data_IF_473251041050
#
_entry.id   IF_473251041050
#
_cell.length_a   1.000
_cell.length_b   1.000
_cell.length_c   1.000
_cell.angle_alpha   90.00
_cell.angle_beta   90.00
_cell.angle_gamma   90.00
#
_symmetry.space_group_name_H-M   'P 1'
#
loop_
_entity.id
_entity.type
_entity.pdbx_description
1 polymer ?
#
# COMPACT_ATOMS: atom_id res chain seq x y z
N UNK A 1 44.47 18.17 5.04
CA UNK A 1 44.15 15.97 4.99
C UNK A 1 42.99 16.51 5.09
N UNK A 2 42.07 16.54 4.13
CA UNK A 2 40.74 16.57 4.41
C UNK A 2 39.81 14.87 4.17
N UNK A 3 39.23 14.20 5.12
CA UNK A 3 39.06 13.26 5.87
C UNK A 3 37.76 12.52 4.59
N UNK A 4 38.43 11.97 3.32
CA UNK A 4 37.57 11.36 2.29
C UNK A 4 36.84 10.03 2.79
N UNK A 5 36.51 10.38 4.14
CA UNK A 5 35.95 8.49 4.50
C UNK A 5 34.46 8.99 5.40
N UNK A 6 33.94 10.05 4.93
CA UNK A 6 32.83 10.41 5.41
C UNK A 6 31.23 10.56 4.56
N UNK A 7 31.50 9.87 3.38
CA UNK A 7 30.49 10.22 2.24
C UNK A 7 30.01 8.73 2.23
N UNK A 8 30.57 7.33 2.26
CA UNK A 8 30.00 6.34 2.09
C UNK A 8 29.04 6.00 3.09
N UNK A 9 29.11 6.70 4.94
CA UNK A 9 27.98 6.27 5.52
C UNK A 9 26.88 7.02 5.30
N UNK A 10 27.11 8.59 4.54
CA UNK A 10 25.97 9.11 4.77
C UNK A 10 24.78 8.77 3.49
N UNK A 11 25.46 7.56 2.74
CA UNK A 11 24.76 7.19 1.42
C UNK A 11 23.84 5.80 2.01
N UNK A 12 24.22 5.12 3.18
CA UNK A 12 23.66 3.99 3.77
C UNK A 12 22.43 4.86 4.38
N UNK A 13 22.69 5.56 5.22
CA UNK A 13 21.56 6.51 5.73
C UNK A 13 20.72 7.23 5.08
N UNK A 14 20.77 7.39 3.88
CA UNK A 14 19.72 8.08 2.55
C UNK A 14 18.91 6.50 2.17
N UNK A 15 19.77 5.56 1.84
CA UNK A 15 18.56 4.37 1.41
C UNK A 15 17.74 3.46 2.60
N UNK A 16 17.86 3.77 3.69
CA UNK A 16 16.93 3.62 4.75
C UNK A 16 15.78 3.74 4.97
N UNK A 17 15.34 5.27 4.79
CA UNK A 17 14.36 6.10 4.53
C UNK A 17 13.42 6.15 3.46
N UNK A 18 13.81 4.95 2.01
CA UNK A 18 12.63 5.29 1.30
C UNK A 18 11.88 4.14 1.14
N UNK A 19 11.76 3.46 2.29
CA UNK A 19 10.83 2.12 2.35
C UNK A 19 9.46 2.43 3.10
N UNK A 20 8.65 3.22 3.27
CA UNK A 20 7.27 3.13 3.49
C UNK A 20 6.37 2.52 2.23
N UNK A 21 6.97 1.55 1.75
CA UNK A 21 5.98 0.45 0.90
C UNK A 21 5.14 -0.31 2.07
N UNK A 22 4.28 0.62 1.73
CA UNK A 22 2.91 -0.18 2.70
C UNK A 22 2.64 -2.02 2.23
N UNK A 23 2.98 -2.27 3.65
CA UNK A 23 2.98 -3.71 3.27
C UNK A 23 1.59 -4.31 3.13
N UNK A 24 1.05 -3.91 2.85
CA UNK A 24 -0.84 -4.39 2.91
C UNK A 24 -0.82 -5.05 1.56
N UNK A 25 -1.82 -5.73 1.57
CA UNK A 25 -2.06 -6.89 0.45
C UNK A 25 -3.15 -5.54 -0.61
N UNK A 26 -3.08 -5.52 -1.85
CA UNK A 26 -3.65 -4.59 -2.70
C UNK A 26 -3.95 -5.65 -3.66
N UNK A 27 -5.22 -5.93 -3.96
CA UNK A 27 -6.22 -6.68 -4.80
C UNK A 27 -6.82 -5.93 -5.80
N UNK A 28 -7.30 -6.46 -7.09
CA UNK A 28 -7.27 -5.89 -8.46
C UNK A 28 -9.18 -6.47 -8.05
N UNK A 29 -10.09 -5.41 -8.07
CA UNK A 29 -11.30 -6.38 -8.09
C UNK A 29 -12.30 -5.41 -9.26
N UNK A 30 -13.50 -6.63 -9.82
CA UNK A 30 -14.18 -5.98 -11.08
C UNK A 30 -15.48 -4.98 -10.16
N UNK A 31 -15.07 -4.06 -11.05
CA UNK A 31 -16.01 -3.21 -10.60
C UNK A 31 -17.28 -2.31 -11.54
N UNK A 32 -18.08 -3.87 -11.99
CA UNK A 32 -19.03 -3.41 -13.09
C UNK A 32 -20.07 -2.75 -12.00
N UNK A 33 -20.67 -3.52 -10.49
CA UNK A 33 -21.74 -3.75 -9.86
C UNK A 33 -21.16 -3.27 -8.44
N UNK A 34 -21.56 -1.97 -7.86
CA UNK A 34 -20.96 -1.40 -6.60
C UNK A 34 -21.66 -2.56 -5.81
N UNK A 35 -22.97 -2.98 -5.34
CA UNK A 35 -23.09 -4.31 -4.23
C UNK A 35 -21.93 -5.36 -4.78
N UNK A 36 -21.75 -5.81 -5.56
CA UNK A 36 -21.04 -6.93 -6.01
C UNK A 36 -19.41 -6.89 -5.48
N UNK A 37 -18.89 -5.59 -5.71
CA UNK A 37 -17.97 -4.82 -5.41
C UNK A 37 -18.14 -4.78 -4.09
N UNK A 38 -18.60 -3.96 -3.06
CA UNK A 38 -18.60 -4.28 -2.26
C UNK A 38 -18.25 -5.62 -1.21
N UNK A 39 -19.30 -6.66 -1.82
CA UNK A 39 -19.07 -7.71 -0.84
C UNK A 39 -17.82 -8.38 -1.60
N UNK A 40 -17.45 -8.37 -2.83
CA UNK A 40 -15.89 -8.88 -2.89
C UNK A 40 -14.88 -8.41 -1.84
N UNK A 41 -14.80 -7.22 -1.92
CA UNK A 41 -14.04 -6.04 -0.76
C UNK A 41 -14.10 -6.66 0.51
N UNK A 42 -15.42 -6.78 0.85
CA UNK A 42 -15.45 -7.41 2.48
C UNK A 42 -14.85 -8.64 2.37
N UNK A 43 -15.12 -9.16 1.48
CA UNK A 43 -14.42 -11.12 1.31
C UNK A 43 -13.36 -11.43 1.62
N UNK A 44 -12.73 -10.41 0.68
CA UNK A 44 -10.69 -10.19 0.90
C UNK A 44 -10.47 -9.50 1.30
N UNK A 45 -10.61 -8.45 2.05
CA UNK A 45 -10.40 -7.33 3.21
C UNK A 45 -10.87 -7.39 4.47
N UNK A 46 -11.96 -7.61 4.90
CA UNK A 46 -13.13 -7.57 6.01
C UNK A 46 -13.29 -6.24 5.54
N UNK A 47 -14.03 -5.57 7.04
CA UNK A 47 -14.52 -4.64 7.09
C UNK A 47 -13.50 -3.11 6.58
N UNK A 48 -11.99 -2.78 6.97
CA UNK A 48 -11.22 -2.28 6.83
C UNK A 48 -10.35 -2.27 5.46
N UNK A 49 -10.84 -1.49 4.32
CA UNK A 49 -10.68 -1.42 2.74
C UNK A 49 -10.10 -0.05 2.61
N UNK A 50 -9.57 0.75 1.59
CA UNK A 50 -9.23 1.37 1.03
C UNK A 50 -9.49 1.42 -0.73
N UNK A 51 -9.78 2.27 -1.30
CA UNK A 51 -9.78 2.49 -2.71
C UNK A 51 -8.40 3.24 -3.12
N UNK A 52 -7.61 2.64 -4.28
CA UNK A 52 -6.12 2.73 -4.11
C UNK A 52 -6.20 3.72 -5.50
N UNK A 53 -6.83 2.82 -6.19
CA UNK A 53 -7.51 2.79 -7.82
C UNK A 53 -8.82 2.74 -8.41
N UNK A 54 -9.15 3.76 -9.03
CA UNK A 54 -10.66 3.02 -9.91
C UNK A 54 -10.10 3.42 -11.43
N UNK A 55 -10.31 1.97 -12.27
CA UNK A 55 -10.31 2.08 -13.65
C UNK A 55 -11.60 1.94 -14.05
N UNK A 56 -12.00 1.72 -15.63
CA UNK A 56 -13.60 1.73 -15.69
C UNK A 56 -13.91 0.36 -15.35
N UNK A 57 -13.79 -0.89 -15.76
CA UNK A 57 -13.92 -2.41 -14.95
C UNK A 57 -13.50 -2.64 -13.95
N UNK A 58 -12.60 -1.86 -13.24
CA UNK A 58 -11.93 -2.87 -11.74
C UNK A 58 -11.46 -1.61 -10.80
N UNK A 59 -11.51 -2.06 -9.37
CA UNK A 59 -11.15 -1.03 -8.77
C UNK A 59 -9.32 -1.73 -7.75
N UNK A 60 -8.49 -1.01 -7.24
CA UNK A 60 -7.42 -1.48 -6.78
C UNK A 60 -8.11 -1.17 -5.37
N UNK A 61 -7.95 -2.55 -4.09
CA UNK A 61 -8.11 -2.45 -3.07
C UNK A 61 -6.98 -2.69 -2.34
N UNK A 62 -6.57 -1.69 -1.44
CA UNK A 62 -5.89 -2.18 -0.89
C UNK A 62 -6.51 -2.73 0.67
N UNK A 63 -6.31 -3.51 1.48
CA UNK A 63 -7.21 -4.29 2.99
C UNK A 63 -6.09 -3.73 3.91
N UNK A 64 -7.15 -2.66 4.97
CA UNK A 64 -6.22 -1.80 6.14
C UNK A 64 -6.14 -2.71 7.14
N UNK A 65 -4.99 -2.25 8.21
CA UNK A 65 -5.64 -3.56 9.46
C UNK A 65 -6.24 -2.52 10.42
N UNK A 66 -7.43 -2.72 11.07
CA UNK A 66 -7.94 -2.48 12.26
C UNK A 66 -7.06 -1.71 12.61
N UNK A 67 -7.22 -0.28 13.53
CA UNK A 67 -6.97 -0.10 13.92
C UNK A 67 -7.01 -0.39 15.41
N UNK A 68 -5.51 -0.78 15.82
CA UNK A 68 -5.85 -1.55 17.22
C UNK A 68 -6.67 -0.74 18.47
N UNK A 69 -7.16 -1.70 19.06
CA UNK A 69 -8.01 -0.97 20.41
C UNK A 69 -7.12 -0.46 21.64
#
# INVERSE_FOLDING_TARGET
>A
MTPRFLIPVLLVFLFGMLGCQSSQPIHRLKYNDPHVFKSDAYTKCGQHYAIVEQGSDYALVECLRPYSE
#
